data_IF_304026309431
#
_entry.id   IF_304026309431
#
_cell.length_a   1.000
_cell.length_b   1.000
_cell.length_c   1.000
_cell.angle_alpha   90.00
_cell.angle_beta   90.00
_cell.angle_gamma   90.00
#
_symmetry.space_group_name_H-M   'P 1'
#
loop_
_entity.id
_entity.type
_entity.pdbx_description
1 polymer ?
#
# COMPACT_ATOMS: atom_id res chain seq x y z
N UNK A 1 -9.72 -23.18 -19.62
CA UNK A 1 -9.89 -21.66 -19.24
C UNK A 1 -10.21 -22.08 -18.07
N UNK A 2 -8.62 -21.31 -16.87
CA UNK A 2 -8.88 -21.82 -15.36
C UNK A 2 -10.34 -20.62 -15.18
N UNK A 3 -10.81 -20.50 -14.01
CA UNK A 3 -11.73 -19.19 -13.77
C UNK A 3 -10.74 -18.40 -12.86
N UNK A 4 -11.23 -17.09 -12.94
CA UNK A 4 -10.34 -16.04 -12.66
C UNK A 4 -9.93 -16.11 -10.83
N UNK A 5 -10.82 -17.25 -9.97
CA UNK A 5 -10.45 -17.23 -8.98
C UNK A 5 -9.05 -18.38 -8.59
N UNK A 6 -9.03 -19.22 -9.46
CA UNK A 6 -7.92 -20.31 -9.70
C UNK A 6 -6.64 -19.82 -10.24
N UNK A 7 -6.46 -18.67 -11.03
CA UNK A 7 -5.00 -18.06 -11.16
C UNK A 7 -4.34 -18.26 -9.95
N UNK A 8 -3.35 -18.08 -10.35
CA UNK A 8 -1.68 -17.35 -9.67
C UNK A 8 -1.91 -16.35 -9.32
N UNK A 9 -1.39 -15.78 -7.78
CA UNK A 9 -1.58 -14.75 -7.78
C UNK A 9 0.00 -14.05 -8.49
N UNK A 10 -0.04 -12.78 -8.62
CA UNK A 10 1.29 -12.06 -8.72
C UNK A 10 1.69 -11.38 -7.85
N UNK A 11 2.84 -11.58 -7.16
CA UNK A 11 3.68 -10.76 -6.18
C UNK A 11 4.38 -10.13 -6.75
N UNK A 12 4.48 -8.46 -6.78
CA UNK A 12 5.19 -7.51 -7.07
C UNK A 12 6.03 -6.56 -6.02
N UNK A 13 7.49 -7.15 -6.10
CA UNK A 13 8.70 -6.22 -5.22
C UNK A 13 9.18 -5.36 -5.88
N UNK A 14 9.19 -4.11 -4.99
CA UNK A 14 10.49 -3.15 -5.26
C UNK A 14 11.59 -3.29 -4.40
N UNK A 15 12.86 -4.01 -5.10
CA UNK A 15 13.97 -3.77 -4.24
C UNK A 15 14.84 -2.71 -4.58
N UNK A 16 14.73 -2.06 -3.74
CA UNK A 16 16.00 -1.08 -3.37
C UNK A 16 17.14 -1.47 -2.62
N UNK A 17 16.78 -2.36 -1.68
CA UNK A 17 17.61 -2.87 -0.51
C UNK A 17 17.77 -4.20 -0.78
N UNK A 18 18.60 -5.01 -1.32
CA UNK A 18 18.57 -6.25 -1.20
C UNK A 18 18.85 -6.93 0.18
N UNK A 19 19.12 -6.13 1.07
CA UNK A 19 19.42 -7.05 2.36
C UNK A 19 18.67 -7.57 3.22
N UNK A 20 17.50 -6.51 2.89
CA UNK A 20 16.33 -6.57 3.24
C UNK A 20 15.30 -7.93 2.48
N UNK A 21 15.60 -7.49 1.20
CA UNK A 21 15.07 -8.79 0.36
C UNK A 21 14.93 -10.10 0.87
N UNK A 22 16.60 -10.30 1.20
CA UNK A 22 16.54 -11.99 1.39
C UNK A 22 15.86 -12.08 2.73
N UNK A 23 15.36 -11.22 3.60
CA UNK A 23 14.43 -11.48 4.70
C UNK A 23 13.13 -11.78 4.22
N UNK A 24 12.70 -10.48 3.51
CA UNK A 24 11.41 -10.90 2.19
C UNK A 24 10.86 -11.96 1.87
N UNK A 25 12.03 -12.20 0.69
CA UNK A 25 11.75 -13.68 0.13
C UNK A 25 11.87 -14.84 0.88
N UNK A 26 12.35 -14.68 1.72
CA UNK A 26 12.24 -16.42 3.25
C UNK A 26 10.65 -16.13 3.63
N UNK A 27 10.52 -15.02 4.08
CA UNK A 27 8.82 -14.77 4.60
C UNK A 27 8.02 -15.28 3.29
N UNK A 28 7.82 -14.60 1.86
CA UNK A 28 7.29 -15.09 0.77
C UNK A 28 7.12 -16.64 0.71
N UNK A 29 8.54 -17.40 0.82
CA UNK A 29 8.52 -18.65 0.85
C UNK A 29 7.66 -19.53 2.02
N UNK A 30 7.50 -18.98 2.93
CA UNK A 30 7.22 -19.73 4.06
C UNK A 30 5.38 -19.28 3.74
N UNK A 31 5.27 -18.22 3.38
CA UNK A 31 3.91 -18.19 3.75
C UNK A 31 2.74 -18.52 2.70
N UNK A 32 3.32 -18.17 1.77
CA UNK A 32 2.54 -18.65 0.11
C UNK A 32 2.93 -20.07 -0.26
N UNK A 33 2.03 -21.12 0.60
CA UNK A 33 1.98 -22.31 -0.27
C UNK A 33 0.94 -22.54 -1.06
N UNK A 34 0.91 -21.84 -1.94
CA UNK A 34 0.32 -22.11 -3.43
C UNK A 34 0.77 -21.55 -4.76
N UNK A 35 0.64 -22.03 -6.19
CA UNK A 35 1.69 -21.93 -6.92
C UNK A 35 1.19 -20.22 -6.84
N UNK A 36 2.26 -19.34 -7.50
CA UNK A 36 2.45 -17.96 -7.21
C UNK A 36 3.40 -17.54 -8.61
N UNK A 37 3.53 -16.43 -9.16
CA UNK A 37 4.55 -15.55 -9.79
C UNK A 37 4.83 -14.52 -9.16
N UNK A 38 6.21 -14.11 -9.54
CA UNK A 38 7.38 -12.72 -8.85
C UNK A 38 7.85 -12.40 -10.12
N UNK A 39 7.06 -10.58 -9.75
CA UNK A 39 7.93 -9.89 -10.81
C UNK A 39 8.68 -8.77 -9.54
N UNK A 40 9.76 -8.67 -9.72
CA UNK A 40 10.84 -7.84 -8.95
C UNK A 40 11.37 -6.86 -9.77
N UNK A 41 11.14 -5.62 -9.48
CA UNK A 41 11.71 -4.28 -9.97
C UNK A 41 12.70 -3.95 -9.15
N UNK A 42 14.27 -3.88 -9.57
CA UNK A 42 15.64 -2.80 -8.80
C UNK A 42 16.32 -2.17 -9.75
N UNK A 43 17.10 -1.34 -9.43
CA UNK A 43 17.60 -0.14 -9.70
C UNK A 43 19.18 -0.92 -10.11
N UNK A 44 19.22 -1.62 -11.21
CA UNK A 44 20.52 -2.21 -11.39
C UNK A 44 21.44 -3.40 -10.39
N UNK A 45 20.77 -3.85 -9.37
CA UNK A 45 21.70 -4.83 -8.26
C UNK A 45 21.87 -6.20 -9.19
N UNK A 46 22.88 -6.39 -9.13
CA UNK A 46 22.99 -7.31 -9.58
C UNK A 46 22.95 -8.78 -8.78
N UNK A 47 22.39 -9.91 -9.19
CA UNK A 47 21.67 -11.36 -8.76
C UNK A 47 20.74 -11.14 -7.26
N UNK A 48 19.24 -11.14 -7.35
CA UNK A 48 18.56 -10.91 -6.08
C UNK A 48 18.56 -12.72 -6.31
N UNK A 49 18.16 -12.70 -4.74
CA UNK A 49 17.85 -14.20 -4.43
C UNK A 49 16.34 -14.56 -4.89
N UNK A 50 16.04 -16.00 -5.16
CA UNK A 50 15.12 -16.21 -5.43
C UNK A 50 14.05 -16.79 -3.75
N UNK A 51 12.86 -16.55 -3.56
CA UNK A 51 12.27 -17.56 -2.67
C UNK A 51 12.45 -18.70 -2.53
N UNK A 52 12.91 -19.44 -2.20
CA UNK A 52 13.49 -20.95 -1.76
C UNK A 52 11.75 -21.64 -1.96
N UNK A 53 11.28 -22.23 -2.66
CA UNK A 53 9.67 -22.51 -2.78
C UNK A 53 9.18 -23.48 -3.89
N UNK A 54 8.56 -24.80 -3.84
CA UNK A 54 8.33 -25.23 -4.92
C UNK A 54 6.57 -24.52 -5.89
N UNK A 55 6.68 -23.26 -4.85
CA UNK A 55 5.51 -22.72 -5.62
C UNK A 55 5.76 -21.54 -6.24
N UNK A 56 6.53 -21.30 -6.42
CA UNK A 56 7.67 -20.29 -7.32
C UNK A 56 7.02 -20.69 -9.06
N UNK A 57 6.25 -20.42 -9.40
CA UNK A 57 5.96 -20.85 -10.78
C UNK A 57 6.28 -19.79 -11.96
N UNK A 58 6.29 -18.67 -11.81
CA UNK A 58 6.87 -17.45 -12.76
C UNK A 58 7.93 -16.67 -12.04
N UNK A 59 8.62 -16.40 -12.93
CA UNK A 59 9.83 -15.20 -12.01
C UNK A 59 10.46 -14.26 -13.30
N UNK A 60 9.95 -12.86 -12.73
CA UNK A 60 10.70 -12.14 -13.86
C UNK A 60 11.64 -10.84 -12.94
N UNK A 61 12.08 -10.26 -13.58
CA UNK A 61 13.15 -9.23 -13.37
C UNK A 61 13.19 -7.99 -14.04
N UNK A 62 12.76 -6.79 -13.42
CA UNK A 62 13.00 -5.49 -14.37
C UNK A 62 13.87 -4.62 -13.71
N UNK A 63 14.98 -4.19 -14.72
CA UNK A 63 15.78 -3.47 -14.04
C UNK A 63 15.20 -1.90 -14.53
N UNK A 64 15.17 -1.07 -13.60
CA UNK A 64 14.40 0.69 -13.75
C UNK A 64 15.35 1.66 -12.86
N UNK A 65 15.10 3.06 -13.12
CA UNK A 65 15.56 3.75 -12.25
C UNK A 65 15.12 4.04 -10.89
N UNK A 66 15.76 4.42 -9.83
CA UNK A 66 15.29 5.02 -8.58
C UNK A 66 14.47 6.18 -8.87
N UNK A 67 13.68 6.18 -9.52
CA UNK A 67 11.95 7.65 -9.70
C UNK A 67 10.76 6.88 -9.23
N UNK A 68 10.48 7.77 -8.62
CA UNK A 68 8.98 7.44 -7.97
C UNK A 68 8.76 6.51 -6.97
N UNK A 69 10.07 6.18 -6.52
CA UNK A 69 9.97 5.01 -4.86
C UNK A 69 9.74 3.87 -5.64
N UNK A 70 9.16 3.36 -4.86
CA UNK A 70 8.39 2.31 -5.08
C UNK A 70 6.91 2.20 -6.01
N UNK A 71 6.51 3.32 -6.12
CA UNK A 71 4.99 3.44 -7.11
C UNK A 71 5.36 3.57 -8.39
N UNK A 72 6.28 4.27 -9.20
CA UNK A 72 6.55 4.44 -10.55
C UNK A 72 7.14 3.03 -10.87
N UNK A 73 7.95 2.39 -10.25
CA UNK A 73 8.50 0.85 -10.79
C UNK A 73 7.74 -0.28 -10.37
N UNK A 74 6.46 -0.07 -9.53
CA UNK A 74 5.37 -1.05 -9.56
C UNK A 74 4.32 -0.18 -10.70
N UNK A 75 4.25 0.62 -11.28
CA UNK A 75 3.40 0.86 -12.40
C UNK A 75 4.08 0.43 -13.92
N UNK A 76 5.56 0.66 -13.54
CA UNK A 76 5.76 -0.35 -14.96
C UNK A 76 5.58 -1.76 -15.19
N UNK A 77 6.35 -1.91 -13.61
CA UNK A 77 6.11 -3.74 -14.05
C UNK A 77 4.43 -4.09 -14.37
N UNK A 78 3.11 -3.37 -14.07
CA UNK A 78 2.23 -3.62 -14.25
C UNK A 78 1.79 -3.44 -15.55
N UNK A 79 2.80 -3.09 -16.31
CA UNK A 79 2.80 -2.93 -17.68
C UNK A 79 3.74 -4.06 -18.49
N UNK A 80 4.51 -4.43 -18.02
CA UNK A 80 4.93 -5.43 -18.23
C UNK A 80 4.22 -6.33 -18.93
N UNK A 81 5.33 -7.69 -19.90
CA UNK A 81 4.67 -9.11 -20.01
C UNK A 81 4.60 -9.44 -19.07
N UNK A 82 3.03 -9.72 -18.23
CA UNK A 82 3.36 -10.47 -16.95
C UNK A 82 2.04 -11.92 -17.45
N UNK A 83 2.40 -13.18 -16.99
CA UNK A 83 1.65 -13.75 -17.26
C UNK A 83 -0.47 -13.41 -16.53
N UNK A 84 -1.11 -14.24 -17.13
CA UNK A 84 -2.68 -13.90 -16.71
C UNK A 84 -2.70 -13.92 -14.97
N UNK A 85 -3.42 -13.08 -14.80
CA UNK A 85 -3.08 -12.63 -12.85
C UNK A 85 -4.84 -11.99 -12.75
N UNK A 86 -5.31 -12.59 -11.50
CA UNK A 86 -6.51 -11.58 -10.97
C UNK A 86 -6.25 -10.81 -10.04
N UNK A 87 -5.27 -11.65 -8.98
CA UNK A 87 -5.16 -10.60 -7.58
C UNK A 87 -3.57 -10.55 -7.51
N UNK A 88 -3.46 -9.35 -7.48
CA UNK A 88 -1.78 -9.12 -7.05
C UNK A 88 -1.43 -8.41 -5.40
N UNK A 89 0.07 -8.96 -5.28
CA UNK A 89 0.49 -8.42 -3.61
C UNK A 89 1.62 -7.38 -3.96
N UNK A 90 1.38 -5.86 -3.41
CA UNK A 90 2.30 -5.20 -3.83
C UNK A 90 3.02 -5.10 -2.68
N UNK A 91 4.49 -5.49 -2.73
CA UNK A 91 5.15 -5.10 -1.47
C UNK A 91 6.74 -3.89 -2.40
N UNK A 92 7.85 -3.93 -1.13
CA UNK A 92 8.81 -3.23 -1.45
C UNK A 92 9.92 -2.86 -0.45
N UNK A 93 11.19 -3.25 -0.44
CA UNK A 93 11.94 -3.11 0.37
C UNK A 93 11.83 -1.46 1.09
N UNK A 94 11.83 -1.28 2.36
CA UNK A 94 11.31 -0.20 2.92
C UNK A 94 12.46 -0.02 3.76
N UNK A 95 13.18 0.99 4.10
CA UNK A 95 13.94 1.59 5.23
C UNK A 95 13.42 2.97 6.09
N UNK A 96 13.19 2.71 7.41
CA UNK A 96 12.71 3.88 7.91
C UNK A 96 13.97 4.45 8.86
N UNK A 97 14.62 5.26 8.44
CA UNK A 97 15.89 5.73 8.79
C UNK A 97 15.41 6.64 10.21
N UNK A 98 14.44 7.07 10.19
CA UNK A 98 14.18 7.68 11.05
C UNK A 98 13.28 8.16 11.98
N UNK A 99 13.21 6.41 12.22
CA UNK A 99 12.85 5.56 13.31
C UNK A 99 13.46 4.80 14.11
N UNK A 100 13.70 4.63 15.30
CA UNK A 100 14.31 3.60 15.79
C UNK A 100 13.93 2.28 15.85
N UNK A 101 12.83 1.88 15.49
CA UNK A 101 11.94 0.63 15.05
C UNK A 101 11.69 0.39 13.33
N UNK A 102 12.68 1.11 12.91
CA UNK A 102 12.33 0.83 11.46
C UNK A 102 12.32 -0.38 10.55
N UNK A 103 13.15 -1.85 10.70
CA UNK A 103 13.12 -2.71 10.87
C UNK A 103 11.65 -3.69 11.16
N UNK A 104 11.14 -3.19 12.40
CA UNK A 104 9.83 -3.76 13.10
C UNK A 104 9.04 -3.66 12.25
N UNK A 105 8.74 -1.99 12.22
CA UNK A 105 7.43 -1.41 11.18
C UNK A 105 7.45 -2.51 9.64
N UNK A 106 8.95 -2.24 9.12
CA UNK A 106 8.64 -2.92 7.57
C UNK A 106 8.29 -4.56 7.96
N UNK A 107 8.67 -5.21 8.97
CA UNK A 107 8.09 -6.83 9.55
C UNK A 107 6.79 -6.67 9.65
N UNK A 108 6.24 -5.94 10.47
CA UNK A 108 4.82 -5.70 10.86
C UNK A 108 4.17 -5.56 9.77
N UNK A 109 4.37 -5.02 8.66
CA UNK A 109 3.61 -4.75 7.16
C UNK A 109 3.78 -5.98 6.49
N UNK A 110 5.10 -6.33 6.65
CA UNK A 110 4.78 -7.66 5.26
C UNK A 110 4.61 -8.91 6.10
N UNK A 111 4.21 -8.92 7.64
CA UNK A 111 3.93 -9.97 7.92
C UNK A 111 1.89 -10.26 8.00
N UNK A 112 1.66 -8.92 8.30
CA UNK A 112 0.56 -8.67 8.36
C UNK A 112 -0.53 -9.25 7.22
N UNK A 113 0.34 -8.62 6.13
CA UNK A 113 -0.08 -8.54 4.54
C UNK A 113 0.16 -11.14 4.28
N UNK A 114 1.04 -11.09 4.79
CA UNK A 114 1.69 -12.43 4.36
C UNK A 114 0.58 -13.31 5.74
N UNK A 115 0.12 -13.19 6.80
CA UNK A 115 -0.48 -13.72 7.63
C UNK A 115 -1.52 -14.87 7.13
N UNK A 116 -1.67 -15.74 7.87
CA UNK A 116 -2.66 -16.97 7.32
C UNK A 116 -3.92 -16.78 8.37
N UNK A 117 -5.20 -17.09 7.49
CA UNK A 117 -6.01 -17.66 8.29
C UNK A 117 -6.50 -18.81 8.22
N UNK A 118 -6.97 -19.35 8.89
CA UNK A 118 -7.66 -20.35 9.53
C UNK A 118 -6.93 -21.77 8.60
N UNK A 119 -7.10 -22.62 8.48
CA UNK A 119 -6.11 -23.67 7.87
C UNK A 119 -6.17 -23.51 6.20
N UNK A 120 -5.92 -22.75 5.90
CA UNK A 120 -6.05 -22.36 4.11
C UNK A 120 -4.77 -22.67 3.72
N UNK A 121 -4.25 -22.82 2.65
CA UNK A 121 -2.77 -23.05 2.02
C UNK A 121 -1.68 -21.76 1.42
N UNK A 122 -2.57 -20.59 1.66
CA UNK A 122 -2.32 -19.29 1.63
C UNK A 122 -2.21 -18.37 2.24
N UNK A 123 -1.94 -16.86 2.36
CA UNK A 123 -2.46 -15.98 3.33
C UNK A 123 -4.02 -15.58 3.27
N UNK A 124 -4.47 -14.81 4.53
CA UNK A 124 -5.70 -14.96 4.38
C UNK A 124 -6.24 -13.43 3.61
N UNK A 125 -5.49 -12.93 2.89
CA UNK A 125 -6.00 -11.64 2.35
C UNK A 125 -6.23 -12.16 0.78
N UNK A 126 -5.56 -13.49 0.45
CA UNK A 126 -5.65 -13.78 -0.71
C UNK A 126 -6.87 -14.73 -0.50
N UNK A 127 -7.22 -15.70 0.18
CA UNK A 127 -8.08 -16.67 0.29
C UNK A 127 -9.62 -15.01 -0.01
N UNK A 128 -9.70 -14.28 1.27
CA UNK A 128 -10.54 -13.52 1.02
C UNK A 128 -10.61 -12.45 -0.21
N UNK A 129 -9.81 -12.26 -1.18
CA UNK A 129 -10.17 -11.58 -2.17
C UNK A 129 -10.66 -12.80 -3.27
N UNK A 130 -10.29 -14.02 -2.95
CA UNK A 130 -10.96 -15.22 -4.22
C UNK A 130 -12.58 -15.81 -3.47
N UNK A 131 -12.54 -14.99 -2.68
CA UNK A 131 -14.30 -15.45 -2.18
C UNK A 131 -14.92 -14.04 -2.54
N UNK A 132 -14.77 -12.96 -2.43
CA UNK A 132 -15.26 -11.87 -2.13
C UNK A 132 -14.74 -11.16 -3.61
N UNK A 133 -15.72 -11.28 -4.51
CA UNK A 133 -15.64 -10.50 -5.95
C UNK A 133 -15.59 -8.74 -5.76
N UNK A 134 -16.11 -8.49 -4.96
CA UNK A 134 -16.46 -6.73 -4.69
C UNK A 134 -15.44 -6.09 -4.22
N UNK A 135 -14.34 -6.85 -3.69
CA UNK A 135 -13.08 -6.85 -2.32
C UNK A 135 -12.12 -6.53 -3.50
N UNK A 136 -11.64 -5.28 -3.80
CA UNK A 136 -10.46 -5.12 -4.68
C UNK A 136 -9.09 -4.42 -4.20
N UNK A 137 -9.04 -4.09 -2.89
CA UNK A 137 -7.84 -3.73 -2.56
C UNK A 137 -7.69 -4.33 -0.75
N UNK A 138 -7.18 -4.94 -0.04
CA UNK A 138 -6.82 -4.87 1.26
C UNK A 138 -4.99 -4.51 2.02
N UNK A 139 -5.32 -3.29 2.65
CA UNK A 139 -4.32 -2.70 3.33
C UNK A 139 -3.30 -3.45 4.26
N UNK A 140 -2.31 -2.84 4.92
CA UNK A 140 -1.48 -3.74 6.12
C UNK A 140 -2.84 -3.32 7.38
N UNK A 141 -2.36 -4.27 8.66
CA UNK A 141 -2.97 -4.23 10.09
C UNK A 141 -2.96 -2.37 10.33
N UNK A 142 -4.07 -1.38 10.20
CA UNK A 142 -3.77 -0.19 10.63
C UNK A 142 -3.50 0.84 10.02
N UNK A 143 -2.87 0.49 8.69
CA UNK A 143 -2.63 1.00 7.28
C UNK A 143 -3.59 2.27 6.69
N UNK A 144 -4.76 1.15 6.56
CA UNK A 144 -6.30 1.73 5.73
C UNK A 144 -6.38 2.91 6.85
N UNK A 145 -5.91 4.51 6.44
CA UNK A 145 -5.41 5.55 7.50
C UNK A 145 -6.62 6.53 6.65
N UNK A 146 -7.11 7.63 7.12
CA UNK A 146 -8.49 8.62 6.99
C UNK A 146 -7.20 9.32 5.62
N UNK A 147 -8.25 10.16 4.79
CA UNK A 147 -6.54 10.94 3.78
C UNK A 147 -7.30 12.29 4.19
N UNK A 148 -7.94 12.76 5.65
CA UNK A 148 -8.34 13.53 5.98
C UNK A 148 -7.63 14.21 6.60
N UNK A 149 -6.64 15.83 6.68
CA UNK A 149 -5.84 16.32 7.26
C UNK A 149 -4.50 15.80 6.68
N UNK A 150 -4.03 14.71 5.54
CA UNK A 150 -3.13 14.39 4.85
C UNK A 150 -2.73 14.65 3.25
N UNK A 151 -4.29 15.34 2.72
CA UNK A 151 -4.15 16.11 1.37
C UNK A 151 -3.21 16.92 1.23
N UNK A 152 -2.82 17.92 1.90
CA UNK A 152 -2.29 19.55 2.07
C UNK A 152 -0.73 19.58 1.16
N UNK A 153 -0.23 19.02 0.87
CA UNK A 153 0.78 18.75 0.26
C UNK A 153 1.17 18.31 -1.38
N UNK A 154 -0.19 17.10 -1.41
CA UNK A 154 -0.67 16.67 -2.54
C UNK A 154 -1.77 16.38 -3.53
N UNK A 155 -2.43 17.88 -2.92
CA UNK A 155 -3.78 18.22 -3.83
C UNK A 155 -3.55 18.31 -5.39
N UNK A 156 -2.25 19.18 -5.48
CA UNK A 156 -1.05 19.42 -6.91
C UNK A 156 -1.53 18.09 -7.76
N UNK A 157 -0.28 17.26 -7.20
CA UNK A 157 0.16 15.87 -8.11
C UNK A 157 -1.29 15.31 -8.08
N UNK A 158 -2.11 14.98 -6.82
CA UNK A 158 -3.29 14.28 -7.01
C UNK A 158 -4.31 14.22 -8.31
N UNK A 159 -4.90 15.75 -8.33
CA UNK A 159 -5.19 16.40 -9.44
C UNK A 159 -4.89 16.07 -10.63
N UNK A 160 -3.60 16.33 -10.87
CA UNK A 160 -2.97 16.36 -12.11
C UNK A 160 -2.88 14.45 -12.49
N UNK A 161 -2.52 13.95 -11.56
CA UNK A 161 -2.91 12.12 -11.51
C UNK A 161 -3.99 11.73 -11.48
N UNK A 162 -4.63 12.00 -11.34
CA UNK A 162 -6.62 12.13 -11.79
C UNK A 162 -6.82 12.46 -13.25
N UNK A 163 -6.38 13.53 -13.45
CA UNK A 163 -6.54 13.84 -14.66
C UNK A 163 -6.00 13.09 -15.99
N UNK A 164 -4.76 12.95 -15.77
CA UNK A 164 -4.04 11.95 -16.82
C UNK A 164 -4.33 10.11 -16.55
N UNK A 165 -5.72 9.77 -15.41
CA UNK A 165 -6.40 8.65 -15.55
C UNK A 165 -7.49 8.52 -16.03
N UNK A 166 -8.18 10.29 -16.20
CA UNK A 166 -9.67 10.15 -16.84
C UNK A 166 -10.33 10.03 -15.76
N UNK A 167 -9.92 10.46 -14.27
CA UNK A 167 -10.95 10.25 -13.08
C UNK A 167 -11.36 10.98 -12.91
N UNK A 168 -12.90 11.69 -12.55
CA UNK A 168 -13.10 12.68 -11.97
C UNK A 168 -13.58 12.29 -10.55
N UNK A 169 -13.01 12.86 -9.61
CA UNK A 169 -13.21 13.03 -8.19
C UNK A 169 -13.81 14.51 -7.34
N UNK A 170 -14.73 14.42 -6.77
CA UNK A 170 -14.64 16.17 -5.89
C UNK A 170 -13.96 15.96 -4.49
N UNK A 171 -12.86 17.12 -4.25
CA UNK A 171 -12.31 17.11 -3.50
C UNK A 171 -12.62 16.88 -1.67
N UNK A 172 -14.18 17.08 -2.14
CA UNK A 172 -14.95 15.82 -0.56
C UNK A 172 -14.66 14.70 -0.38
N UNK A 173 -14.98 14.15 -1.94
CA UNK A 173 -14.58 12.36 -1.75
C UNK A 173 -13.14 12.30 -1.39
N UNK A 174 -12.71 13.06 -1.55
CA UNK A 174 -10.82 12.23 -1.76
C UNK A 174 -10.92 13.15 0.12
N UNK A 175 -11.64 14.48 0.56
CA UNK A 175 -11.20 14.20 2.22
C UNK A 175 -12.16 13.19 2.95
N UNK A 176 -13.51 12.57 3.16
CA UNK A 176 -13.85 11.40 3.40
C UNK A 176 -13.28 10.27 3.38
N UNK A 177 -12.19 10.34 2.75
CA UNK A 177 -11.79 9.03 1.67
C UNK A 177 -10.33 8.11 2.72
N UNK A 178 -10.43 7.00 2.69
CA UNK A 178 -8.95 6.40 3.26
C UNK A 178 -8.03 6.25 1.77
N UNK A 179 -6.37 5.97 2.40
CA UNK A 179 -5.87 5.30 1.86
C UNK A 179 -4.91 4.57 2.33
N UNK A 180 -3.78 3.48 1.73
CA UNK A 180 -3.18 2.55 2.37
C UNK A 180 -1.63 3.02 2.40
N UNK A 181 -1.55 3.81 3.71
CA UNK A 181 -0.18 4.05 3.54
C UNK A 181 0.83 2.70 3.64
N UNK A 182 1.94 3.51 3.52
CA UNK A 182 3.38 2.45 3.28
C UNK A 182 3.34 1.96 1.94
N UNK A 183 2.01 1.99 0.62
CA UNK A 183 2.00 1.31 -0.63
C UNK A 183 2.63 -0.22 -0.72
N UNK A 184 1.91 -0.59 0.79
CA UNK A 184 2.00 -2.18 0.29
C UNK A 184 0.51 -2.72 0.54
N UNK A 185 0.02 -3.42 -0.19
CA UNK A 185 -1.15 -3.71 -0.37
C UNK A 185 -1.61 -5.61 -1.38
N UNK A 186 -2.44 -5.74 -1.09
CA UNK A 186 -2.55 -7.18 -1.77
C UNK A 186 -3.91 -6.22 -2.95
N UNK A 187 -4.12 -6.75 -3.90
CA UNK A 187 -5.04 -5.78 -4.62
C UNK A 187 -5.55 -6.90 -5.65
N UNK A 188 -6.83 -6.92 -6.34
CA UNK A 188 -7.48 -7.06 -7.31
C UNK A 188 -7.16 -6.35 -9.22
N UNK A 189 -6.59 -6.83 -9.95
CA UNK A 189 -5.75 -6.82 -11.59
C UNK A 189 -6.74 -5.47 -11.82
N UNK A 190 -8.08 -5.36 -11.84
CA UNK A 190 -9.23 -5.04 -12.49
C UNK A 190 -9.15 -3.73 -11.89
N UNK A 191 -9.33 -3.42 -10.35
CA UNK A 191 -8.87 -2.31 -9.43
C UNK A 191 -8.04 -1.22 -9.59
N UNK A 192 -6.80 -1.91 -10.06
CA UNK A 192 -6.18 -0.92 -10.38
C UNK A 192 -5.91 -0.60 -11.24
N UNK A 193 -6.51 -1.16 -12.63
CA UNK A 193 -6.31 -1.10 -14.02
C UNK A 193 -6.29 0.25 -14.92
N UNK A 194 -6.16 1.28 -14.16
CA UNK A 194 -6.19 2.84 -14.59
C UNK A 194 -4.54 2.96 -14.59
N UNK A 195 -4.05 2.38 -12.99
CA UNK A 195 -2.28 2.69 -12.76
C UNK A 195 -1.51 2.52 -13.77
N UNK A 196 -1.86 1.70 -15.10
CA UNK A 196 -0.96 1.02 -16.24
C UNK A 196 -0.93 2.24 -17.21
N UNK A 197 -1.37 3.06 -16.93
CA UNK A 197 -1.69 4.55 -18.23
C UNK A 197 -0.13 4.92 -17.90
N UNK A 198 0.23 4.98 -19.41
CA UNK A 198 1.98 5.47 -19.24
C UNK A 198 2.15 6.59 -19.47
N UNK A 199 0.87 7.59 -19.38
CA UNK A 199 0.95 9.13 -19.13
C UNK A 199 1.46 9.56 -17.75
N UNK A 200 0.84 8.39 -16.67
CA UNK A 200 1.55 8.89 -15.75
C UNK A 200 3.17 8.93 -15.37
N UNK A 201 4.05 8.48 -15.90
CA UNK A 201 4.90 8.30 -15.83
C UNK A 201 5.89 9.81 -16.07
N UNK A 202 5.38 10.44 -16.51
CA UNK A 202 6.03 11.97 -16.70
C UNK A 202 5.78 13.47 -15.87
N UNK A 203 4.73 12.87 -14.63
CA UNK A 203 4.47 13.08 -13.33
C UNK A 203 4.88 13.37 -12.67
N UNK A 204 6.16 11.72 -12.49
CA UNK A 204 7.00 11.56 -11.13
C UNK A 204 8.14 12.07 -11.32
N UNK A 205 8.62 13.30 -10.47
CA UNK A 205 9.89 13.89 -10.56
C UNK A 205 10.85 13.06 -10.22
N UNK A 206 11.98 13.64 -10.90
CA UNK A 206 13.69 13.00 -9.94
C UNK A 206 14.18 12.61 -8.55
N UNK A 207 14.36 11.75 -7.99
CA UNK A 207 14.38 11.88 -6.50
C UNK A 207 15.55 12.23 -6.05
N UNK A 208 15.31 13.23 -5.18
CA UNK A 208 16.05 13.68 -4.43
C UNK A 208 16.03 14.13 -3.19
N UNK A 209 15.38 13.27 -2.68
CA UNK A 209 14.87 13.21 -1.22
C UNK A 209 13.95 13.77 -0.37
N UNK A 210 12.73 13.84 -1.74
CA UNK A 210 12.05 14.98 -1.14
C UNK A 210 11.03 13.90 0.25
N UNK A 211 10.51 14.82 0.87
CA UNK A 211 9.66 13.86 1.99
C UNK A 211 8.32 14.36 1.78
N UNK A 212 7.70 14.52 1.24
CA UNK A 212 6.11 14.50 1.01
C UNK A 212 5.43 15.25 -0.54
N UNK A 213 4.44 15.03 -1.13
CA UNK A 213 4.07 16.22 -2.18
C UNK A 213 4.63 15.77 -3.41
N UNK A 214 5.05 14.43 -3.79
CA UNK A 214 5.48 13.75 -4.99
C UNK A 214 4.53 13.39 -5.33
N UNK A 215 4.59 12.90 -7.15
CA UNK A 215 3.58 12.15 -7.50
C UNK A 215 3.46 10.87 -7.11
N UNK A 216 4.71 10.12 -6.26
CA UNK A 216 4.35 8.57 -5.29
C UNK A 216 3.21 9.11 -4.55
N UNK A 217 3.88 9.87 -3.19
CA UNK A 217 2.81 10.57 -2.66
C UNK A 217 1.82 10.31 -3.04
N UNK A 218 1.55 10.83 -4.00
CA UNK A 218 -0.08 11.30 -4.55
C UNK A 218 -0.71 9.98 -5.12
N UNK A 219 0.11 8.81 -5.93
CA UNK A 219 -0.16 7.53 -5.78
C UNK A 219 -0.82 7.13 -5.25
N UNK A 220 0.19 6.77 -3.85
CA UNK A 220 0.00 6.26 -2.51
C UNK A 220 -1.27 6.71 -2.05
N UNK A 221 -2.03 8.15 -2.02
CA UNK A 221 -3.38 8.65 -1.70
C UNK A 221 -4.51 8.32 -2.18
N UNK A 222 -4.07 8.05 -3.52
CA UNK A 222 -5.15 7.95 -4.41
C UNK A 222 -5.39 5.91 -5.07
N UNK A 223 -4.36 4.97 -4.53
CA UNK A 223 -4.72 3.97 -4.88
C UNK A 223 -6.01 3.44 -4.15
N UNK A 224 -6.34 3.79 -3.06
CA UNK A 224 -7.49 3.14 -2.68
C UNK A 224 -9.07 3.82 -3.85
N UNK A 225 -9.05 5.15 -3.75
CA UNK A 225 -10.00 5.98 -4.58
C UNK A 225 -9.95 5.19 -6.38
N UNK A 226 -8.59 4.75 -6.63
CA UNK A 226 -9.07 4.12 -7.93
C UNK A 226 -9.57 3.13 -7.90
N UNK A 227 -9.20 2.22 -6.67
CA UNK A 227 -9.87 1.01 -6.83
C UNK A 227 -11.73 1.21 -6.35
N UNK A 228 -11.68 2.36 -5.37
CA UNK A 228 -13.17 2.82 -5.39
C UNK A 228 -14.10 3.12 -6.56
N UNK A 229 -13.41 3.99 -7.54
CA UNK A 229 -13.59 4.59 -8.96
C UNK A 229 -13.75 3.42 -10.04
N UNK A 230 -13.16 1.99 -9.68
CA UNK A 230 -13.30 0.34 -10.94
C UNK A 230 -14.56 0.10 -9.85
N UNK A 231 -15.47 0.44 -8.82
CA UNK A 231 -16.32 -0.22 -8.95
C UNK A 231 -16.06 -1.33 -7.55
N UNK A 232 -14.98 -1.11 -7.18
CA UNK A 232 -14.85 -2.25 -5.50
C UNK A 232 -14.52 -1.55 -4.73
N UNK A 233 -14.80 -2.25 -3.10
CA UNK A 233 -14.39 -2.06 -2.06
C UNK A 233 -12.57 -1.97 -1.83
N UNK A 234 -12.52 -1.07 -0.64
CA UNK A 234 -11.24 -1.63 0.00
C UNK A 234 -10.97 -1.94 1.20
N UNK A 235 -10.43 -2.59 1.99
CA UNK A 235 -10.80 -3.14 3.18
C UNK A 235 -8.89 -3.24 3.96
N UNK A 236 -8.67 -3.71 4.91
CA UNK A 236 -7.74 -3.92 5.46
C UNK A 236 -7.47 -5.35 6.54
N UNK A 237 -6.55 -5.82 7.22
CA UNK A 237 -6.00 -6.97 7.04
C UNK A 237 -7.22 -6.89 8.51
N UNK A 238 -7.23 -6.41 9.68
CA UNK A 238 -7.94 -6.06 10.81
C UNK A 238 -9.65 -6.65 10.35
N UNK A 239 -9.95 -6.20 9.83
CA UNK A 239 -11.40 -6.13 8.92
C UNK A 239 -11.53 -7.95 8.21
N UNK A 240 -10.59 -8.43 8.16
CA UNK A 240 -10.84 -9.98 7.19
C UNK A 240 -11.64 -10.57 7.96
N UNK A 241 -11.47 -10.96 9.25
CA UNK A 241 -12.42 -11.80 10.29
C UNK A 241 -13.97 -11.79 9.99
N UNK A 242 -13.89 -10.62 10.01
CA UNK A 242 -15.24 -10.26 9.97
C UNK A 242 -16.56 -10.29 8.40
N UNK A 243 -15.43 -9.82 7.29
CA UNK A 243 -15.90 -10.14 6.30
C UNK A 243 -15.78 -12.14 6.33
N UNK A 244 -15.03 -12.38 6.32
CA UNK A 244 -14.89 -14.18 6.22
C UNK A 244 -16.19 -14.14 6.96
N UNK A 245 -16.43 -14.33 8.19
CA UNK A 245 -17.68 -14.46 9.37
C UNK A 245 -19.05 -14.31 8.33
N UNK A 246 -19.31 -13.12 7.93
CA UNK A 246 -20.28 -12.29 7.46
C UNK A 246 -20.15 -12.95 5.55
N UNK A 247 -19.21 -13.62 5.10
CA UNK A 247 -19.56 -14.10 4.32
C UNK A 247 -19.63 -16.40 4.41
N UNK A 248 -19.50 -16.44 4.94
CA UNK A 248 -19.21 -17.91 5.31
C UNK A 248 -20.97 -17.64 5.89
N UNK A 249 -21.47 -16.79 6.54
CA UNK A 249 -23.56 -17.00 7.04
C UNK A 249 -24.08 -16.77 5.80
N UNK A 250 -23.56 -16.01 4.59
CA UNK A 250 -24.60 -16.15 3.62
C UNK A 250 -24.69 -17.25 2.32
N UNK A 251 -23.51 -17.73 3.10
CA UNK A 251 -23.25 -18.76 1.64
C UNK A 251 -24.20 -19.67 1.27
N UNK A 252 -24.77 -19.27 0.05
CA UNK A 252 -25.72 -20.01 -0.29
C UNK A 252 -27.09 -19.09 -1.56
N UNK A 253 -26.51 -17.65 -1.39
CA UNK A 253 -27.54 -16.65 -2.36
C UNK A 253 -27.08 -15.58 -2.97
N UNK A 254 -26.22 -15.07 -2.07
CA UNK A 254 -25.40 -13.62 -2.43
C UNK A 254 -23.55 -13.63 -1.88
N UNK A 255 -22.65 -13.27 -2.23
CA UNK A 255 -21.48 -12.30 -2.12
C UNK A 255 -21.76 -11.12 -1.27
N UNK A 256 -20.57 -10.45 -0.50
CA UNK A 256 -20.83 -9.10 0.33
C UNK A 256 -21.10 -8.11 -0.86
N UNK A 257 -22.06 -7.10 -0.58
CA UNK A 257 -22.00 -6.29 -1.59
C UNK A 257 -21.07 -5.31 -1.13
N UNK A 258 -20.63 -3.90 -1.66
CA UNK A 258 -19.76 -2.95 -1.19
C UNK A 258 -19.76 -2.12 -0.05
N UNK A 259 -21.19 -2.07 0.06
CA UNK A 259 -21.80 -1.31 1.05
C UNK A 259 -21.65 -1.97 2.65
N UNK A 260 -22.07 -3.26 2.31
CA UNK A 260 -22.01 -4.58 3.58
C UNK A 260 -20.08 -4.57 3.94
N UNK A 261 -19.22 -4.60 2.72
CA UNK A 261 -17.77 -4.76 2.80
C UNK A 261 -17.02 -3.37 3.79
N UNK A 262 -17.88 -1.97 3.33
CA UNK A 262 -17.33 -0.73 3.67
C UNK A 262 -17.69 -0.96 5.14
N UNK A 263 -18.76 -1.30 5.70
CA UNK A 263 -19.25 -0.82 6.89
C UNK A 263 -18.45 -1.85 7.99
N UNK A 264 -18.45 -3.14 7.50
CA UNK A 264 -17.46 -4.21 8.44
C UNK A 264 -16.11 -3.78 8.21
N UNK A 265 -15.53 -2.90 7.24
CA UNK A 265 -14.19 -2.56 7.64
C UNK A 265 -13.80 -1.33 8.24
N UNK A 266 -15.48 -0.29 8.35
CA UNK A 266 -15.34 1.05 8.83
C UNK A 266 -15.61 0.59 10.52
N UNK A 267 -16.11 -0.64 10.98
CA UNK A 267 -16.77 -0.93 12.00
C UNK A 267 -15.24 -1.73 12.63
N UNK A 268 -14.39 -2.29 12.36
CA UNK A 268 -13.05 -3.21 12.63
C UNK A 268 -12.02 -2.12 12.74
N UNK A 269 -11.30 -1.24 12.05
CA UNK A 269 -10.86 0.24 11.99
C UNK A 269 -11.16 0.80 13.41
N UNK A 270 -11.86 1.10 13.49
CA UNK A 270 -12.54 2.17 15.02
C UNK A 270 -12.45 1.04 15.99
N UNK A 271 -12.41 0.33 16.13
CA UNK A 271 -11.94 -0.74 17.23
C UNK A 271 -10.41 -1.08 17.19
N UNK A 272 -10.10 -1.20 16.29
CA UNK A 272 -8.40 -1.48 16.08
C UNK A 272 -7.42 -0.66 16.73
N UNK A 273 -6.64 -0.32 17.78
CA UNK A 273 -5.72 0.10 18.22
C UNK A 273 -4.71 0.33 17.23
N UNK A 274 -4.81 1.43 16.78
CA UNK A 274 -3.59 1.85 15.63
C UNK A 274 -2.42 2.36 16.51
N UNK A 275 -1.33 1.42 16.81
CA UNK A 275 -0.36 1.77 17.35
C UNK A 275 0.95 2.96 16.72
N UNK A 276 0.48 3.74 15.30
CA UNK A 276 0.79 4.71 14.68
C UNK A 276 0.14 5.78 14.37
N UNK A 277 -0.60 6.10 15.30
CA UNK A 277 -1.84 7.09 14.81
C UNK A 277 -0.86 8.44 15.72
N UNK A 278 0.07 8.92 14.69
CA UNK A 278 0.61 10.64 15.23
C UNK A 278 0.19 11.36 15.78
N UNK A 279 0.23 11.88 17.38
CA UNK A 279 -0.46 12.68 17.69
C UNK A 279 -1.04 14.29 17.10
N UNK A 280 -0.61 14.22 16.43
CA UNK A 280 -0.34 16.12 15.91
C UNK A 280 -1.21 15.86 14.55
N UNK A 281 -1.90 14.91 14.07
CA UNK A 281 -2.52 14.84 12.44
C UNK A 281 -3.80 15.39 12.40
N UNK A 282 -4.74 16.01 13.63
CA UNK A 282 -5.70 16.69 14.10
C UNK A 282 -5.02 18.20 13.76
N UNK A 283 -4.12 18.60 14.65
CA UNK A 283 -3.29 20.00 14.32
C UNK A 283 -3.00 20.16 13.08
N UNK A 284 -2.17 19.78 12.13
CA UNK A 284 -1.88 20.02 11.19
C UNK A 284 -2.70 20.06 10.29
N UNK A 285 -4.18 19.09 10.14
CA UNK A 285 -5.14 19.18 9.63
C UNK A 285 -5.82 20.65 9.67
N UNK A 286 -5.97 21.35 11.17
CA UNK A 286 -6.65 22.02 11.46
C UNK A 286 -5.44 23.63 10.46
N UNK A 287 -4.40 23.27 10.89
CA UNK A 287 -3.46 24.43 10.61
C UNK A 287 -2.54 24.23 9.18
N UNK A 288 -3.39 23.98 7.84
CA UNK A 288 -2.70 23.59 6.40
C UNK A 288 -1.62 25.05 6.46
N UNK A 289 -1.58 25.88 6.72
CA UNK A 289 -0.90 26.77 6.16
C UNK A 289 0.58 27.17 7.07
N UNK A 290 0.31 26.27 8.07
CA UNK A 290 1.54 26.25 9.11
C UNK A 290 2.13 24.81 8.60
N UNK A 291 1.99 23.95 8.33
CA UNK A 291 1.68 22.61 7.61
C UNK A 291 3.33 23.03 6.24
N UNK A 292 2.64 23.72 5.28
CA UNK A 292 3.04 24.21 4.40
C UNK A 292 4.36 24.85 4.91
N UNK A 293 4.24 26.07 5.61
CA UNK A 293 5.39 26.81 6.19
C UNK A 293 6.78 25.77 7.20
N UNK A 294 6.01 24.88 7.85
CA UNK A 294 7.34 23.84 8.62
C UNK A 294 8.16 22.72 6.95
N UNK A 295 7.12 22.57 6.08
CA UNK A 295 7.69 21.75 5.29
C UNK A 295 8.63 22.29 4.14
N UNK A 296 8.16 24.01 3.91
CA UNK A 296 9.36 24.62 3.80
C UNK A 296 10.59 24.65 4.02
N UNK A 297 10.37 25.12 5.65
CA UNK A 297 11.65 25.45 6.44
C UNK A 297 12.29 24.53 6.76
N UNK A 298 11.67 23.09 6.65
CA UNK A 298 12.68 21.96 6.61
C UNK A 298 13.52 21.56 5.72
N UNK A 299 12.99 21.77 4.35
CA UNK A 299 13.39 21.22 3.39
C UNK A 299 14.81 22.25 3.38
N UNK A 300 14.89 23.60 3.98
CA UNK A 300 16.27 24.17 4.14
C UNK A 300 17.18 24.00 5.42
N UNK A 301 16.54 22.78 6.60
CA UNK A 301 17.16 23.43 7.87
C UNK A 301 18.41 21.83 7.69
N UNK A 302 19.18 21.71 8.16
CA UNK A 302 20.46 20.96 8.41
C UNK A 302 19.95 19.32 9.23
N UNK A 303 19.83 18.35 8.54
CA UNK A 303 19.72 17.24 9.45
C UNK A 303 19.64 16.68 10.94
N UNK A 304 21.23 18.08 11.26
CA UNK A 304 21.37 17.76 12.92
C UNK A 304 20.48 18.55 13.62
N UNK A 305 19.78 19.55 13.44
CA UNK A 305 19.47 20.59 13.40
C UNK A 305 17.15 20.02 13.57
N UNK A 306 17.24 19.25 12.75
CA UNK A 306 15.99 18.38 12.82
C UNK A 306 16.22 17.31 13.60
N UNK A 307 16.75 16.80 13.40
CA UNK A 307 17.11 15.56 14.85
C UNK A 307 17.16 16.22 16.16
N UNK A 308 17.49 17.24 16.29
CA UNK A 308 17.49 17.99 17.80
C UNK A 308 16.02 18.48 18.17
N UNK A 309 15.40 19.06 17.41
CA UNK A 309 14.12 19.57 17.53
C UNK A 309 13.01 18.68 17.18
N UNK A 310 12.74 17.47 16.59
CA UNK A 310 12.14 16.67 17.32
C UNK A 310 12.42 15.78 18.24
N UNK A 311 13.67 15.48 19.22
CA UNK A 311 14.04 15.15 20.45
C UNK A 311 13.55 15.91 21.43
N UNK A 312 13.54 16.97 21.49
CA UNK A 312 12.88 18.20 22.15
C UNK A 312 11.02 18.02 22.25
N UNK A 313 10.56 18.19 20.98
CA UNK A 313 9.15 17.69 20.90
C UNK A 313 8.47 16.71 21.39
N UNK A 314 9.28 15.48 21.10
CA UNK A 314 9.33 14.19 21.57
C UNK A 314 9.07 14.10 23.47
N UNK A 315 10.09 14.84 23.87
CA UNK A 315 10.14 14.89 25.51
C UNK A 315 9.00 16.19 26.15
N UNK A 316 8.90 16.82 24.91
CA UNK A 316 7.54 17.94 25.32
C UNK A 316 6.13 16.93 25.51
N UNK A 317 5.93 15.85 24.40
CA UNK A 317 4.36 14.98 24.23
C UNK A 317 4.58 14.19 25.40
N UNK A 318 5.62 13.62 25.76
CA UNK A 318 5.94 12.37 26.79
C UNK A 318 6.13 13.01 28.05
N UNK A 319 5.77 13.98 28.49
CA UNK A 319 5.69 15.21 29.91
C UNK A 319 4.68 15.41 29.91
N UNK A 320 3.22 15.52 28.77
CA UNK A 320 2.32 16.04 29.07
C UNK A 320 0.81 15.10 28.14
N UNK A 321 1.17 13.71 28.10
CA UNK A 321 0.50 12.63 27.85
C UNK A 321 0.63 12.00 29.48
#
# INVERSE_FOLDING_TARGET
MMAASELPPLIFVHVHYPDIWEEMARDIASAVNVPFGLVLTHCGQSTLAKPDTPYLVDYREIVVQNRGRDVLPFLTALRGDLPPYDIGLKLHTKRSPHRDDGAEWRRFLTRSLLSRGGNGPGPMALQTLRTEPHLGLIAPEGHLLPLQGRLALNEKPMAAMLSALGIFMRTSELHEGRFAASTMFWFRAEALSPFSAAELDPLFENEAAQLDGTAAHAAERLFVKVCESQGFAASSMEALPAIICAGDEQRGMNTLDRDTLRNLTDAAISTAANPFSLPMADFWSRHRRLLRLAHLTYRRVPPPLWRAMRRLVRRYASRHA
#
